data_IF_803695265344
#
_entry.id   IF_803695265344
#
_cell.length_a   1.000
_cell.length_b   1.000
_cell.length_c   1.000
_cell.angle_alpha   90.00
_cell.angle_beta   90.00
_cell.angle_gamma   90.00
#
_symmetry.space_group_name_H-M   'P 1'
#
loop_
_entity.id
_entity.type
_entity.pdbx_description
1 polymer ?
#
# COMPACT_ATOMS: atom_id res chain seq x y z
N UNK A 1 -31.53 28.27 13.51
CA UNK A 1 -32.06 26.28 13.45
C UNK A 1 -31.88 25.63 12.20
N UNK A 2 -30.32 25.47 11.94
CA UNK A 2 -30.10 24.70 10.71
C UNK A 2 -29.56 23.07 11.45
N UNK A 3 -29.25 23.12 12.43
CA UNK A 3 -28.18 22.08 13.13
C UNK A 3 -29.02 20.77 13.22
N UNK A 4 -30.96 20.83 13.48
CA UNK A 4 -31.18 19.15 13.95
C UNK A 4 -31.75 18.65 12.60
N UNK A 5 -32.04 19.47 11.32
CA UNK A 5 -32.15 19.02 9.96
C UNK A 5 -31.08 17.83 9.45
N UNK A 6 -29.75 18.71 9.65
CA UNK A 6 -28.68 18.62 9.27
C UNK A 6 -28.49 16.93 9.55
N UNK A 7 -28.20 17.06 10.98
CA UNK A 7 -28.34 15.91 12.17
C UNK A 7 -29.03 14.36 12.10
N UNK A 8 -30.27 15.01 11.43
CA UNK A 8 -31.35 13.78 11.27
C UNK A 8 -31.08 13.32 9.92
N UNK A 9 -30.27 13.44 9.05
CA UNK A 9 -29.43 13.06 7.51
C UNK A 9 -28.83 12.08 8.01
N UNK A 10 -28.01 12.35 8.70
CA UNK A 10 -26.89 11.32 9.41
C UNK A 10 -27.27 10.78 9.75
N UNK A 11 -28.60 10.83 10.88
CA UNK A 11 -29.19 9.25 11.45
C UNK A 11 -29.69 8.30 10.56
N UNK A 12 -30.17 8.67 9.52
CA UNK A 12 -31.20 8.14 8.29
C UNK A 12 -30.21 7.64 7.62
N UNK A 13 -29.02 8.05 7.31
CA UNK A 13 -27.28 7.73 6.48
C UNK A 13 -27.21 6.53 6.79
N UNK A 14 -26.67 6.76 8.52
CA UNK A 14 -26.44 5.52 9.63
C UNK A 14 -27.02 4.38 9.67
N UNK A 15 -28.38 4.42 9.55
CA UNK A 15 -29.83 3.41 9.22
C UNK A 15 -29.90 2.39 8.05
N UNK A 16 -29.39 3.19 6.73
CA UNK A 16 -29.62 3.26 5.54
C UNK A 16 -28.57 1.22 5.65
N UNK A 17 -29.30 0.31 5.19
CA UNK A 17 -28.58 -0.83 4.91
C UNK A 17 -27.48 -1.39 4.02
N UNK A 18 -27.43 -0.41 3.03
CA UNK A 18 -26.79 -0.85 1.80
C UNK A 18 -25.10 0.61 2.41
N UNK A 19 -25.53 1.49 2.91
CA UNK A 19 -24.53 2.34 3.73
C UNK A 19 -23.92 1.40 4.81
N UNK A 20 -24.47 0.96 5.88
CA UNK A 20 -24.00 -0.13 6.92
C UNK A 20 -23.18 -1.18 5.79
N UNK A 21 -23.68 -1.91 4.81
CA UNK A 21 -22.53 -2.42 4.24
C UNK A 21 -21.33 -2.74 3.62
N UNK A 22 -21.38 -1.29 3.16
CA UNK A 22 -20.01 -0.40 2.56
C UNK A 22 -19.25 -0.02 4.01
N UNK A 23 -19.89 0.83 4.74
CA UNK A 23 -19.30 0.64 6.06
C UNK A 23 -18.47 -0.29 6.80
N UNK A 24 -19.64 -1.68 6.62
CA UNK A 24 -18.71 -3.10 7.22
C UNK A 24 -17.44 -4.12 6.38
N UNK A 25 -17.70 -3.47 5.04
CA UNK A 25 -16.52 -3.89 4.09
C UNK A 25 -15.51 -2.95 4.54
N UNK A 26 -15.26 -1.52 4.26
CA UNK A 26 -14.18 -1.19 4.63
C UNK A 26 -13.99 -0.61 5.66
N UNK A 27 -14.65 -1.27 6.75
CA UNK A 27 -14.05 -1.70 7.97
C UNK A 27 -13.17 -2.70 8.58
N UNK A 28 -13.51 -4.01 7.31
CA UNK A 28 -12.19 -4.84 7.44
C UNK A 28 -11.52 -4.94 6.56
N UNK A 29 -11.45 -3.69 5.52
CA UNK A 29 -10.21 -3.63 4.73
C UNK A 29 -9.02 -2.34 5.54
N UNK A 30 -9.67 -1.08 5.83
CA UNK A 30 -8.94 -0.53 6.67
C UNK A 30 -7.36 -0.75 7.41
N UNK A 31 -7.94 -1.76 8.33
CA UNK A 31 -6.66 -1.91 9.41
C UNK A 31 -5.73 -2.63 8.18
N UNK A 32 -6.22 -3.37 6.95
CA UNK A 32 -5.15 -4.04 6.14
C UNK A 32 -4.30 -3.05 5.70
N UNK A 33 -5.35 -1.89 5.43
CA UNK A 33 -4.41 -0.58 4.97
C UNK A 33 -3.33 0.06 5.75
N UNK A 34 -3.76 0.20 6.53
CA UNK A 34 -2.87 1.22 7.84
C UNK A 34 -1.97 0.06 8.50
N UNK A 35 -1.54 -1.06 8.25
CA UNK A 35 -0.60 -2.22 8.83
C UNK A 35 0.23 -2.11 7.49
N UNK A 36 -0.28 -1.89 6.59
CA UNK A 36 0.41 -1.92 4.93
C UNK A 36 1.12 -0.32 5.26
N UNK A 37 0.57 0.48 5.26
CA UNK A 37 1.23 1.84 5.20
C UNK A 37 2.23 2.28 6.42
N UNK A 38 2.26 1.75 7.79
CA UNK A 38 2.74 1.99 8.39
C UNK A 38 4.17 1.20 8.01
N UNK A 39 4.17 -0.11 7.26
CA UNK A 39 5.62 -1.16 7.22
C UNK A 39 6.06 -0.02 5.90
N UNK A 40 5.74 0.76 4.73
CA UNK A 40 5.96 1.46 4.07
C UNK A 40 6.26 2.52 4.08
N UNK A 41 6.15 3.16 5.53
CA UNK A 41 6.64 4.47 6.48
C UNK A 41 7.94 4.35 7.14
N UNK A 42 8.88 3.09 7.02
CA UNK A 42 9.95 2.79 8.34
C UNK A 42 10.91 3.52 7.10
N UNK A 43 11.65 3.72 7.74
CA UNK A 43 13.22 4.45 6.63
C UNK A 43 14.35 3.00 6.41
N UNK A 44 14.28 2.09 6.80
CA UNK A 44 15.31 1.35 6.93
C UNK A 44 14.15 0.10 5.82
N UNK A 45 13.85 0.56 4.95
CA UNK A 45 12.89 -0.60 4.04
C UNK A 45 13.58 -1.54 3.04
N UNK A 46 13.90 -2.77 3.07
CA UNK A 46 14.79 -3.70 2.12
C UNK A 46 12.57 -4.01 1.20
N UNK A 47 13.62 -4.66 -0.17
CA UNK A 47 12.29 -4.94 -1.00
C UNK A 47 11.73 -6.13 -0.82
N UNK A 48 12.40 -7.08 -0.09
CA UNK A 48 11.84 -8.33 0.15
C UNK A 48 10.99 -7.84 1.27
N UNK A 49 11.20 -6.99 2.10
CA UNK A 49 10.03 -6.51 3.17
C UNK A 49 8.96 -6.32 2.77
N UNK A 50 8.90 -5.43 1.60
CA UNK A 50 8.02 -4.21 1.26
C UNK A 50 7.08 -5.44 0.09
N UNK A 51 7.76 -6.40 -0.58
CA UNK A 51 7.09 -7.75 -0.66
C UNK A 51 6.45 -8.77 0.18
N UNK A 52 7.04 -8.99 1.12
CA UNK A 52 6.12 -9.67 2.42
C UNK A 52 5.07 -9.25 2.67
N UNK A 53 5.03 -7.39 2.90
CA UNK A 53 4.19 -6.64 3.35
C UNK A 53 2.84 -6.86 2.45
N UNK A 54 3.46 -6.46 0.96
CA UNK A 54 2.37 -6.44 -0.25
C UNK A 54 1.62 -7.70 -0.27
N UNK A 55 2.62 -8.77 -0.30
CA UNK A 55 1.72 -9.91 -0.38
C UNK A 55 0.95 -10.45 0.94
N UNK A 56 1.23 -10.16 2.34
CA UNK A 56 0.21 -10.25 3.29
C UNK A 56 -1.01 -8.90 3.31
N UNK A 57 -0.98 -8.23 2.98
CA UNK A 57 -2.15 -7.41 2.28
C UNK A 57 -2.83 -7.90 1.72
N UNK A 58 -2.73 -8.27 0.21
CA UNK A 58 -3.10 -8.94 -0.89
C UNK A 58 -3.85 -10.10 -0.10
N UNK A 59 -3.45 -11.04 0.44
CA UNK A 59 -4.05 -12.23 0.92
C UNK A 59 -4.92 -11.99 2.17
N UNK A 60 -5.35 -10.47 2.42
CA UNK A 60 -5.83 -10.40 3.77
C UNK A 60 -6.77 -9.79 2.76
N UNK A 61 -7.03 -9.07 1.88
CA UNK A 61 -8.06 -8.47 0.99
C UNK A 61 -8.51 -9.58 0.17
N UNK A 62 -7.61 -10.43 -0.03
CA UNK A 62 -8.39 -11.90 -1.36
C UNK A 62 -9.19 -12.55 0.05
N UNK A 63 -8.87 -13.18 1.11
CA UNK A 63 -9.55 -13.18 2.25
C UNK A 63 -10.83 -12.67 2.40
N UNK A 64 -11.10 -11.80 2.65
CA UNK A 64 -11.94 -10.53 2.60
C UNK A 64 -12.82 -10.72 1.69
N UNK A 65 -12.57 -11.33 0.33
CA UNK A 65 -13.14 -10.94 -1.08
C UNK A 65 -14.17 -12.76 -1.06
N UNK A 66 -13.22 -13.33 -0.42
CA UNK A 66 -13.87 -14.75 0.05
C UNK A 66 -14.87 -15.06 0.45
N UNK A 67 -14.44 -13.72 1.35
CA UNK A 67 -15.71 -14.28 3.09
C UNK A 67 -16.52 -13.68 2.46
N UNK A 68 -17.76 -14.50 1.60
CA UNK A 68 -18.78 -14.12 1.49
C UNK A 68 -19.90 -13.88 2.27
N UNK A 69 -19.68 -13.10 3.97
CA UNK A 69 -20.02 -12.81 5.17
C UNK A 69 -20.56 -11.29 4.76
N UNK A 70 -22.48 -11.22 4.82
CA UNK A 70 -22.85 -10.46 4.75
C UNK A 70 -22.81 -9.82 5.90
N UNK A 71 -22.76 -7.89 6.57
CA UNK A 71 -22.66 -7.87 7.59
C UNK A 71 -24.13 -8.41 8.45
N UNK A 72 -23.95 -8.95 9.94
CA UNK A 72 -25.57 -9.52 10.44
C UNK A 72 -26.49 -8.65 10.26
N UNK A 73 -27.58 -8.97 9.40
CA UNK A 73 -28.65 -8.58 9.35
C UNK A 73 -29.05 -7.93 11.18
N UNK A 74 -29.30 -6.92 11.48
CA UNK A 74 -29.98 -6.46 12.59
C UNK A 74 -31.44 -6.74 11.92
N UNK A 75 -32.06 -7.48 12.21
CA UNK A 75 -33.57 -7.62 11.83
C UNK A 75 -34.66 -6.21 12.56
N UNK A 76 -34.75 -4.93 11.79
CA UNK A 76 -35.34 -3.85 12.16
C UNK A 76 -36.55 -3.90 10.66
N UNK A 77 -37.65 -4.56 11.07
CA UNK A 77 -38.79 -5.06 10.50
C UNK A 77 -39.74 -4.16 9.22
N UNK A 78 -38.59 -3.03 8.67
CA UNK A 78 -38.85 -1.42 7.87
C UNK A 78 -39.07 -2.36 6.82
N UNK A 79 -39.99 -1.87 6.06
CA UNK A 79 -40.53 -2.11 4.49
C UNK A 79 -39.06 -1.86 3.76
N UNK A 80 -38.54 -2.88 2.61
CA UNK A 80 -37.25 -2.39 2.26
C UNK A 80 -37.80 -1.30 1.35
N UNK A 81 -37.08 -0.45 0.99
CA UNK A 81 -36.75 1.13 0.48
C UNK A 81 -36.48 0.50 -1.49
N UNK A 82 -37.96 0.78 -1.93
CA UNK A 82 -37.55 0.70 -3.04
C UNK A 82 -36.65 0.65 -4.07
N UNK A 83 -35.53 1.70 -3.79
CA UNK A 83 -33.95 1.32 -4.03
C UNK A 83 -32.64 1.02 -3.37
N UNK A 84 -33.19 0.10 -2.61
CA UNK A 84 -31.95 -1.12 -1.55
C UNK A 84 -31.67 -2.28 -2.85
N UNK A 85 -30.16 -1.67 -2.33
CA UNK A 85 -29.28 -2.66 -3.49
C UNK A 85 -29.76 -4.11 -3.32
N UNK A 86 -29.72 -5.09 -4.10
CA UNK A 86 -30.06 -6.48 -3.80
C UNK A 86 -28.94 -7.15 -3.06
N UNK A 87 -29.13 -8.47 -2.66
CA UNK A 87 -27.70 -8.98 -1.92
C UNK A 87 -26.60 -9.44 -3.26
N UNK A 88 -27.09 -9.80 -4.02
CA UNK A 88 -26.60 -9.92 -5.18
C UNK A 88 -25.93 -8.74 -5.96
N UNK A 89 -26.18 -7.90 -5.85
CA UNK A 89 -25.46 -6.80 -6.08
C UNK A 89 -24.45 -6.21 -5.28
N UNK A 90 -24.82 -6.24 -3.77
CA UNK A 90 -23.69 -6.22 -2.53
C UNK A 90 -22.82 -7.07 -2.84
N UNK A 91 -22.84 -8.11 -3.31
CA UNK A 91 -22.11 -9.33 -3.43
C UNK A 91 -21.06 -8.96 -4.86
N UNK A 92 -21.32 -8.49 -5.49
CA UNK A 92 -20.58 -8.31 -6.89
C UNK A 92 -19.75 -7.05 -6.56
N UNK A 93 -20.49 -5.98 -5.89
CA UNK A 93 -19.45 -5.06 -5.50
C UNK A 93 -18.33 -4.69 -4.58
N UNK A 94 -19.15 -5.78 -3.08
CA UNK A 94 -17.66 -5.92 -3.10
C UNK A 94 -16.70 -6.63 -3.33
N UNK A 95 -17.17 -7.80 -4.62
CA UNK A 95 -16.06 -8.65 -4.94
C UNK A 95 -15.22 -7.40 -5.78
N UNK A 96 -15.76 -6.63 -6.65
CA UNK A 96 -15.52 -5.39 -7.63
C UNK A 96 -14.03 -4.35 -6.80
N UNK A 97 -14.91 -4.07 -5.33
CA UNK A 97 -13.88 -3.61 -4.56
C UNK A 97 -12.44 -3.69 -4.44
N UNK A 98 -13.12 -5.55 -3.98
CA UNK A 98 -11.13 -5.84 -3.63
C UNK A 98 -10.70 -5.92 -4.88
N UNK A 99 -11.39 -6.43 -5.67
CA UNK A 99 -10.52 -6.76 -6.98
C UNK A 99 -9.94 -5.28 -7.73
N UNK A 100 -10.26 -4.10 -7.26
CA UNK A 100 -9.41 -2.90 -7.95
C UNK A 100 -8.43 -2.79 -6.66
N UNK A 101 -8.90 -3.05 -5.31
CA UNK A 101 -7.77 -2.37 -4.53
C UNK A 101 -6.60 -3.74 -4.81
N UNK A 102 -6.79 -4.77 -5.13
CA UNK A 102 -5.63 -5.74 -5.80
C UNK A 102 -4.82 -5.32 -6.78
N UNK A 103 -5.97 -5.60 -7.77
CA UNK A 103 -5.20 -4.61 -8.83
C UNK A 103 -4.44 -3.49 -8.53
N UNK A 104 -4.87 -2.23 -8.19
CA UNK A 104 -3.97 -1.25 -8.37
C UNK A 104 -2.77 -1.58 -6.97
N UNK A 105 -3.15 -2.46 -6.83
CA UNK A 105 -1.83 -2.73 -5.54
C UNK A 105 -0.53 -3.49 -6.64
N UNK A 106 -1.00 -4.12 -6.88
CA UNK A 106 0.04 -4.81 -8.29
C UNK A 106 0.35 -3.83 -9.15
N UNK A 107 -0.36 -3.08 -9.56
CA UNK A 107 -0.13 -2.09 -10.47
C UNK A 107 0.69 -1.02 -9.90
N UNK A 108 0.22 -0.79 -8.83
CA UNK A 108 1.42 0.57 -8.36
C UNK A 108 2.69 -0.07 -7.94
N UNK A 109 2.77 -1.37 -7.35
CA UNK A 109 3.89 -1.82 -6.76
C UNK A 109 4.51 -2.63 -7.54
N UNK A 110 4.01 -3.31 -8.85
CA UNK A 110 4.88 -3.73 -9.81
C UNK A 110 6.53 -3.63 -10.58
N UNK A 111 6.61 -2.21 -9.72
CA UNK A 111 7.87 -1.89 -10.28
C UNK A 111 8.73 -1.74 -8.67
N UNK A 112 8.58 -2.57 -7.64
CA UNK A 112 9.39 -2.62 -6.38
C UNK A 112 11.19 -2.62 -7.26
N UNK A 113 11.42 -3.16 -8.25
CA UNK A 113 12.90 -3.03 -9.05
C UNK A 113 13.39 -1.79 -8.33
N UNK A 114 12.60 -0.60 -9.12
CA UNK A 114 13.60 0.63 -8.75
C UNK A 114 13.64 0.79 -7.25
N UNK A 115 12.42 0.35 -6.25
CA UNK A 115 12.84 0.59 -5.31
C UNK A 115 14.36 0.11 -4.48
N UNK A 116 14.18 -1.48 -5.13
CA UNK A 116 16.09 -1.89 -5.31
C UNK A 116 16.77 -1.05 -5.76
N UNK A 117 16.28 -0.29 -6.81
CA UNK A 117 17.58 1.13 -7.04
C UNK A 117 17.94 1.76 -6.29
N UNK A 118 16.89 2.07 -5.33
CA UNK A 118 16.89 3.33 -4.58
C UNK A 118 17.51 2.42 -3.47
N UNK A 119 17.62 1.32 -3.17
CA UNK A 119 18.76 1.02 -2.18
C UNK A 119 19.77 1.34 -2.26
N UNK A 120 20.62 1.71 -3.37
CA UNK A 120 22.34 1.78 -4.33
C UNK A 120 22.72 2.67 -3.45
N UNK A 121 21.83 3.67 -3.25
CA UNK A 121 22.19 5.04 -3.19
C UNK A 121 21.70 5.46 -1.44
N UNK A 122 21.41 4.35 -1.27
CA UNK A 122 20.88 4.69 0.34
C UNK A 122 22.23 5.23 1.17
N UNK A 123 22.46 6.18 2.11
CA UNK A 123 23.99 6.90 2.29
C UNK A 123 24.09 6.00 3.80
N UNK A 124 23.10 5.32 4.41
CA UNK A 124 23.35 4.65 5.81
C UNK A 124 23.63 3.15 5.49
N UNK A 125 23.47 2.72 4.24
CA UNK A 125 24.21 1.39 3.67
C UNK A 125 25.51 1.38 2.85
N UNK A 126 26.08 2.79 3.05
CA UNK A 126 27.29 2.53 2.24
C UNK A 126 28.71 2.49 2.69
N UNK A 127 28.23 1.85 4.11
CA UNK A 127 29.17 1.17 5.19
C UNK A 127 29.28 -0.09 4.99
N UNK A 128 28.21 -0.21 5.36
CA UNK A 128 27.84 -2.01 4.54
C UNK A 128 28.16 -2.19 3.08
N UNK A 129 27.91 -1.32 2.09
CA UNK A 129 28.32 -1.45 0.61
C UNK A 129 29.71 -1.70 0.16
N UNK A 130 30.09 -0.88 0.75
CA UNK A 130 31.29 -0.77 0.57
C UNK A 130 32.40 -2.00 1.33
N UNK A 131 31.74 -2.37 1.80
CA UNK A 131 32.42 -3.89 2.62
C UNK A 131 31.86 -5.21 1.92
N UNK A 132 30.48 -4.74 1.10
CA UNK A 132 30.02 -6.13 0.94
C UNK A 132 29.06 -5.54 -0.16
N UNK A 133 29.31 -5.34 -1.58
CA UNK A 133 29.12 -4.70 -2.65
C UNK A 133 27.54 -5.69 -2.94
N UNK A 134 26.27 -4.34 -3.49
CA UNK A 134 25.42 -5.28 -3.01
C UNK A 134 24.89 -5.78 -5.03
N UNK A 135 25.69 -6.88 -4.91
CA UNK A 135 25.33 -7.46 -6.93
C UNK A 135 24.24 -7.29 -6.93
N UNK A 136 23.11 -8.14 -6.65
CA UNK A 136 21.99 -8.07 -6.53
C UNK A 136 21.48 -7.07 -6.73
N UNK A 137 21.16 -6.30 -6.07
CA UNK A 137 20.62 -4.82 -6.23
C UNK A 137 21.36 -4.04 -7.45
N UNK A 138 22.32 -3.99 -7.75
CA UNK A 138 22.94 -3.44 -9.03
C UNK A 138 22.46 -4.44 -10.27
N UNK A 139 22.43 -5.65 -10.28
CA UNK A 139 22.07 -6.44 -11.45
C UNK A 139 20.26 -6.61 -11.72
N UNK A 140 19.38 -6.37 -11.04
CA UNK A 140 18.02 -5.92 -10.44
C UNK A 140 17.90 -4.34 -10.87
N UNK A 141 18.93 -3.67 -10.56
CA UNK A 141 18.79 -2.38 -11.07
C UNK A 141 19.13 -2.04 -13.19
N UNK A 142 20.21 -2.90 -13.59
CA UNK A 142 20.53 -2.87 -14.65
C UNK A 142 19.62 -3.52 -16.03
N UNK A 143 18.37 -4.46 -14.82
CA UNK A 143 17.55 -5.35 -15.68
C UNK A 143 16.43 -4.38 -16.05
N UNK A 144 16.15 -2.99 -14.72
CA UNK A 144 14.76 -2.49 -14.87
C UNK A 144 14.94 -1.02 -15.44
N UNK A 145 16.28 -0.81 -15.65
CA UNK A 145 17.13 0.26 -16.48
C UNK A 145 18.14 -0.09 -17.30
N UNK A 146 17.71 -0.94 -18.69
CA UNK A 146 18.19 -1.23 -19.73
C UNK A 146 19.65 -0.37 -20.16
N UNK A 147 19.29 1.15 -20.63
CA UNK A 147 20.51 1.99 -20.49
C UNK A 147 21.05 2.09 -19.58
N UNK A 148 21.42 1.88 -18.40
CA UNK A 148 22.82 1.81 -17.77
C UNK A 148 23.64 0.75 -17.98
N UNK A 149 25.15 0.99 -18.27
CA UNK A 149 25.81 0.40 -18.22
C UNK A 149 26.34 -0.39 -16.91
N UNK A 150 25.99 -1.53 -16.86
CA UNK A 150 25.97 -2.33 -15.39
C UNK A 150 27.86 -2.26 -14.30
N UNK A 151 28.72 -2.24 -15.63
CA UNK A 151 30.22 -2.10 -15.32
C UNK A 151 30.37 -0.77 -14.50
N UNK A 152 30.13 0.21 -15.65
CA UNK A 152 29.96 1.52 -15.38
C UNK A 152 29.52 2.29 -13.85
N UNK A 153 28.15 1.98 -13.55
CA UNK A 153 27.76 1.86 -12.46
C UNK A 153 28.31 1.17 -11.45
N UNK A 154 28.54 0.18 -11.44
CA UNK A 154 29.70 -0.57 -10.71
C UNK A 154 30.48 0.22 -9.83
N UNK A 155 31.72 0.71 -11.00
CA UNK A 155 33.04 1.74 -10.53
C UNK A 155 32.42 2.57 -10.30
N UNK A 156 31.35 3.67 -10.38
CA UNK A 156 30.98 4.87 -9.59
C UNK A 156 30.15 4.77 -8.12
N UNK A 157 29.41 3.79 -8.17
CA UNK A 157 28.51 3.29 -6.97
C UNK A 157 30.35 3.21 -5.84
N UNK A 158 30.98 2.01 -6.32
CA UNK A 158 32.04 1.22 -5.58
C UNK A 158 33.11 2.85 -4.75
N UNK A 159 33.37 3.82 -5.88
CA UNK A 159 33.65 5.36 -5.36
C UNK A 159 33.18 5.84 -4.59
N UNK A 160 31.61 5.99 -4.66
CA UNK A 160 30.46 6.74 -3.68
C UNK A 160 31.11 5.96 -2.36
N UNK A 161 30.71 4.94 -2.11
CA UNK A 161 30.64 4.11 -0.74
C UNK A 161 32.36 3.83 0.02
N UNK A 162 33.26 4.30 -1.10
CA UNK A 162 34.59 4.68 -0.14
C UNK A 162 34.91 5.97 0.22
N UNK A 163 33.73 7.10 -0.72
CA UNK A 163 34.25 8.28 -0.01
C UNK A 163 33.86 9.09 0.93
N UNK A 164 34.25 9.13 2.09
CA UNK A 164 33.96 9.75 3.56
C UNK A 164 32.51 10.98 3.44
N UNK A 165 33.00 11.81 2.47
CA UNK A 165 31.39 12.82 2.08
C UNK A 165 30.72 12.41 1.96
N UNK A 166 30.05 11.30 0.78
CA UNK A 166 28.81 10.67 0.73
C UNK A 166 28.06 9.75 1.89
N UNK A 167 28.92 9.81 2.92
CA UNK A 167 28.83 8.85 4.40
C UNK A 167 28.24 9.60 5.42
N UNK A 168 27.97 11.02 4.92
CA UNK A 168 27.48 11.76 6.01
C UNK A 168 26.17 12.49 5.32
N UNK A 169 25.72 12.36 3.49
CA UNK A 169 24.48 13.00 3.16
C UNK A 169 23.76 12.57 3.57
N UNK A 170 23.38 11.59 4.27
CA UNK A 170 21.89 11.31 4.86
C UNK A 170 21.24 12.62 6.30
N UNK A 171 20.71 13.40 5.55
CA UNK A 171 19.76 13.99 5.97
C UNK A 171 19.45 15.73 5.68
N UNK A 172 19.56 16.58 4.41
CA UNK A 172 19.44 17.86 4.03
C UNK A 172 17.72 18.06 3.45
N UNK A 173 16.92 17.41 4.35
CA UNK A 173 15.80 17.55 4.28
C UNK A 173 15.25 18.52 5.37
N UNK A 174 16.04 19.80 6.09
CA UNK A 174 15.53 20.18 6.90
C UNK A 174 15.71 21.52 5.68
N UNK A 175 14.46 22.79 6.62
CA UNK A 175 14.28 23.93 6.21
C UNK A 175 14.06 24.25 4.73
N UNK A 176 12.93 24.28 4.61
CA UNK A 176 12.41 26.16 4.05
C UNK A 176 11.05 25.32 4.14
N UNK A 177 10.28 26.55 4.76
CA UNK A 177 8.63 27.00 4.36
C UNK A 177 8.09 26.12 5.48
#
# INVERSE_FOLDING_TARGET
MASVRGASGYVRMLKDGDFKFFLWLFHKIMPHFDILYQRLQKRDIDAVFIRHALQSFSTSVQAIRDSSQLPPEEATGDARPRTALREEEKQRLSKEVCDTILDHTKERFSFTDHLVSATLLQGEMFERYQHWFPDEALSTTVSSYPMLNKARLKTELSLIYENPEFKHCCGVEREMS
#
